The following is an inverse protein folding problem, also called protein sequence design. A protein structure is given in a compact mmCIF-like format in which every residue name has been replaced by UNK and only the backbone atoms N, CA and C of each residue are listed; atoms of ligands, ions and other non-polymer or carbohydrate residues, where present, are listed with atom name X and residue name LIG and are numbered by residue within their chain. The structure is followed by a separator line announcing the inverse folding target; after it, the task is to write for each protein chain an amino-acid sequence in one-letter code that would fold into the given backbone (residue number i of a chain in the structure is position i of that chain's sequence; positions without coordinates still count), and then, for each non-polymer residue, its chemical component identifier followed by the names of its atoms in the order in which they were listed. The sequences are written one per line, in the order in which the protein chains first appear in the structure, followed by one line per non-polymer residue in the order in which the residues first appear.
data_IF_768102379003
#
_entry.id   IF_768102379003
#
_cell.length_a   1.000
_cell.length_b   1.000
_cell.length_c   1.000
_cell.angle_alpha   90.00
_cell.angle_beta   90.00
_cell.angle_gamma   90.00
#
_symmetry.space_group_name_H-M   'P 1'
#
loop_
_entity.id
_entity.type
_entity.pdbx_description
1 polymer ?
#
# COMPACT_ATOMS: atom_id res chain seq x y z
N UNK A 1 -33.58 -23.57 -62.70
CA UNK A 1 -32.05 -23.04 -61.78
C UNK A 1 -32.01 -21.95 -61.22
N UNK A 2 -33.00 -20.89 -60.81
CA UNK A 2 -33.23 -19.90 -60.08
C UNK A 2 -32.67 -20.59 -58.60
N UNK A 3 -33.71 -21.44 -58.16
CA UNK A 3 -33.57 -22.02 -56.92
C UNK A 3 -32.31 -22.42 -56.09
N UNK A 4 -31.64 -22.80 -57.28
CA UNK A 4 -30.51 -23.44 -56.66
C UNK A 4 -29.00 -23.01 -56.38
N UNK A 5 -29.58 -21.65 -57.08
CA UNK A 5 -28.75 -20.50 -56.78
C UNK A 5 -28.87 -19.96 -55.75
N UNK A 6 -29.92 -19.39 -54.99
CA UNK A 6 -30.15 -18.77 -53.48
C UNK A 6 -29.90 -19.96 -52.68
N UNK A 7 -29.99 -20.90 -52.73
CA UNK A 7 -29.32 -21.97 -51.84
C UNK A 7 -28.26 -22.13 -51.17
N UNK A 8 -27.00 -21.94 -52.44
CA UNK A 8 -25.96 -21.96 -52.06
C UNK A 8 -25.59 -20.33 -51.35
N UNK A 9 -25.98 -19.76 -51.93
CA UNK A 9 -25.75 -18.33 -51.41
C UNK A 9 -25.94 -18.40 -49.94
N UNK A 10 -27.29 -18.52 -49.31
CA UNK A 10 -27.02 -18.81 -48.13
C UNK A 10 -26.38 -19.38 -47.35
N UNK A 11 -26.23 -20.47 -47.71
CA UNK A 11 -24.96 -21.44 -46.83
C UNK A 11 -23.92 -20.52 -46.93
N UNK A 12 -23.20 -19.85 -48.08
CA UNK A 12 -21.91 -19.38 -47.80
C UNK A 12 -21.87 -18.11 -46.81
N UNK A 13 -23.36 -17.70 -46.89
CA UNK A 13 -23.28 -16.62 -45.57
C UNK A 13 -23.52 -17.09 -44.46
N UNK A 14 -23.44 -18.68 -44.22
CA UNK A 14 -24.15 -19.09 -43.01
C UNK A 14 -22.84 -19.76 -42.62
N UNK A 15 -21.75 -19.78 -43.46
CA UNK A 15 -20.25 -20.30 -42.74
C UNK A 15 -19.61 -18.70 -43.24
N UNK A 16 -19.73 -17.66 -42.99
CA UNK A 16 -19.02 -16.34 -42.69
C UNK A 16 -19.00 -16.07 -41.01
N UNK A 17 -20.74 -16.06 -40.70
CA UNK A 17 -21.02 -15.88 -39.40
C UNK A 17 -19.83 -16.94 -38.47
N UNK A 18 -19.66 -17.73 -38.52
CA UNK A 18 -19.28 -19.24 -37.89
C UNK A 18 -17.66 -19.13 -38.15
N UNK A 19 -17.23 -17.99 -38.77
CA UNK A 19 -15.34 -18.11 -38.79
C UNK A 19 -15.16 -16.95 -38.57
N UNK A 20 -15.69 -16.38 -37.53
CA UNK A 20 -15.60 -15.21 -36.82
C UNK A 20 -15.46 -15.29 -35.29
N UNK A 21 -16.29 -16.52 -35.02
CA UNK A 21 -15.45 -17.07 -33.81
C UNK A 21 -14.56 -17.96 -33.56
N UNK A 22 -13.21 -17.02 -33.10
CA UNK A 22 -12.58 -17.85 -32.64
C UNK A 22 -11.07 -17.48 -33.33
N UNK A 23 -11.02 -16.12 -33.00
CA UNK A 23 -9.55 -15.14 -32.47
C UNK A 23 -9.45 -15.55 -30.74
N UNK A 24 -9.76 -16.67 -30.54
CA UNK A 24 -8.83 -17.07 -29.24
C UNK A 24 -7.92 -16.54 -29.08
N UNK A 25 -7.67 -15.07 -28.45
CA UNK A 25 -6.37 -14.69 -27.88
C UNK A 25 -5.71 -15.56 -27.30
N UNK A 26 -4.39 -15.90 -28.30
CA UNK A 26 -4.19 -16.75 -27.66
C UNK A 26 -3.68 -17.27 -26.42
N UNK A 27 -4.18 -17.56 -25.32
CA UNK A 27 -3.59 -17.02 -24.04
C UNK A 27 -2.37 -17.45 -23.76
N UNK A 28 -1.46 -16.36 -23.05
CA UNK A 28 -0.55 -16.17 -23.13
C UNK A 28 -0.42 -17.42 -21.63
N UNK A 29 1.04 -18.19 -22.34
CA UNK A 29 1.38 -19.38 -21.58
C UNK A 29 2.29 -19.23 -20.46
N UNK A 30 1.77 -18.46 -19.33
CA UNK A 30 2.20 -17.73 -18.20
C UNK A 30 1.18 -17.90 -17.20
N UNK A 31 1.64 -18.05 -16.18
CA UNK A 31 2.95 -18.86 -15.10
C UNK A 31 2.92 -20.53 -15.23
N UNK A 32 4.57 -20.40 -15.85
CA UNK A 32 4.89 -21.64 -16.01
C UNK A 32 5.74 -22.86 -14.58
N UNK A 33 6.10 -21.31 -13.65
CA UNK A 33 6.92 -21.73 -12.29
C UNK A 33 6.30 -20.88 -11.24
N UNK A 34 6.91 -20.99 -10.05
CA UNK A 34 6.52 -20.15 -8.94
C UNK A 34 6.81 -18.65 -9.01
N UNK A 35 5.82 -17.67 -9.03
CA UNK A 35 6.04 -16.39 -8.61
C UNK A 35 6.40 -16.12 -7.47
N UNK A 36 7.03 -15.22 -7.13
CA UNK A 36 7.95 -14.53 -6.17
C UNK A 36 7.29 -12.89 -5.85
N UNK A 37 6.63 -12.72 -4.64
CA UNK A 37 6.02 -11.64 -4.21
C UNK A 37 6.93 -10.95 -3.25
N UNK A 38 7.97 -9.74 -3.73
CA UNK A 38 9.02 -9.19 -3.19
C UNK A 38 8.19 -7.93 -2.11
N UNK A 39 7.69 -8.45 -0.73
CA UNK A 39 7.68 -7.78 0.23
C UNK A 39 8.98 -6.77 0.86
N UNK A 40 9.05 -5.39 0.33
CA UNK A 40 10.35 -4.66 0.85
C UNK A 40 10.18 -3.90 2.23
N UNK A 41 9.41 -4.81 3.40
CA UNK A 41 9.25 -4.65 4.47
C UNK A 41 9.64 -5.89 5.42
N UNK A 42 9.38 -5.66 6.67
CA UNK A 42 9.24 -6.57 7.79
C UNK A 42 8.29 -7.60 7.45
N UNK A 43 8.30 -9.11 8.20
CA UNK A 43 7.61 -9.71 8.30
C UNK A 43 6.49 -9.81 9.19
N UNK A 44 5.29 -9.53 9.13
CA UNK A 44 3.88 -8.95 10.37
C UNK A 44 3.81 -8.17 9.84
N UNK A 45 4.23 -7.42 9.34
CA UNK A 45 3.91 -6.15 8.77
C UNK A 45 2.35 -5.66 7.72
N UNK A 46 1.88 -4.76 7.92
CA UNK A 46 0.88 -4.83 7.01
C UNK A 46 1.16 -4.95 5.33
N UNK A 47 1.53 -4.21 5.11
CA UNK A 47 2.22 -4.70 3.44
C UNK A 47 2.38 -6.42 3.35
N UNK A 48 2.94 -7.47 4.20
CA UNK A 48 4.00 -8.71 4.21
C UNK A 48 2.09 -9.33 4.86
N UNK A 49 1.26 -9.01 5.88
CA UNK A 49 0.50 -9.81 6.14
C UNK A 49 -0.68 -9.82 5.17
N UNK A 50 -0.99 -8.96 4.14
CA UNK A 50 -2.19 -8.67 3.15
C UNK A 50 -1.62 -9.22 1.78
N UNK A 51 -0.29 -9.19 1.65
CA UNK A 51 0.29 -10.02 0.19
C UNK A 51 0.32 -11.49 0.28
N UNK A 52 0.66 -11.63 1.66
CA UNK A 52 0.56 -13.23 2.45
C UNK A 52 -0.51 -14.46 2.10
N UNK A 53 -1.68 -12.87 2.81
CA UNK A 53 -3.45 -13.85 2.22
C UNK A 53 -3.67 -13.54 1.02
N UNK A 54 -3.60 -12.55 0.13
CA UNK A 54 -3.47 -12.89 -1.28
C UNK A 54 -3.18 -13.87 -2.00
N UNK A 55 -1.69 -14.19 -1.67
CA UNK A 55 -0.80 -15.22 -1.87
C UNK A 55 -1.46 -16.47 -1.83
N UNK A 56 -2.10 -16.90 -1.05
CA UNK A 56 -2.88 -18.01 -0.53
C UNK A 56 -3.97 -18.44 -1.69
N UNK A 57 -4.57 -17.70 -2.28
CA UNK A 57 -5.91 -17.59 -3.34
C UNK A 57 -5.00 -17.68 -4.29
N UNK A 58 -4.30 -16.37 -4.67
CA UNK A 58 -3.58 -16.59 -5.99
C UNK A 58 -2.80 -17.85 -6.65
N UNK A 59 -2.15 -18.68 -5.52
CA UNK A 59 -1.70 -20.17 -5.85
C UNK A 59 -2.89 -20.99 -6.18
N UNK A 60 -4.32 -20.81 -5.68
CA UNK A 60 -5.31 -21.55 -6.53
C UNK A 60 -5.77 -21.53 -7.65
N UNK A 61 -5.85 -20.21 -7.87
CA UNK A 61 -6.40 -19.41 -9.31
C UNK A 61 -5.49 -19.47 -10.01
N UNK A 62 -3.75 -18.96 -10.09
CA UNK A 62 -2.50 -19.05 -11.23
C UNK A 62 -2.18 -20.67 -11.21
N UNK A 63 -2.85 -21.41 -10.21
CA UNK A 63 -2.52 -23.08 -10.08
C UNK A 63 -0.50 -23.06 -10.35
N UNK A 64 -0.31 -21.94 -9.75
CA UNK A 64 1.18 -22.09 -9.57
C UNK A 64 1.59 -21.33 -7.87
N UNK A 65 3.04 -21.46 -7.20
CA UNK A 65 2.68 -21.35 -6.32
C UNK A 65 3.37 -19.66 -6.32
N UNK A 66 2.19 -18.95 -5.29
CA UNK A 66 2.77 -17.76 -5.60
C UNK A 66 3.51 -17.36 -3.83
N UNK A 67 4.71 -16.85 -3.66
CA UNK A 67 5.82 -17.27 -2.71
C UNK A 67 6.43 -15.64 -1.83
N UNK A 68 5.23 -15.50 -0.84
CA UNK A 68 6.10 -14.02 -0.53
C UNK A 68 7.65 -14.23 0.33
N UNK A 69 8.24 -13.21 -0.22
CA UNK A 69 9.88 -12.92 0.31
C UNK A 69 9.75 -11.80 0.77
N UNK A 70 10.62 -11.44 1.31
CA UNK A 70 10.16 -10.13 2.47
C UNK A 70 11.75 -9.59 2.27
N UNK A 71 12.46 -7.95 1.71
CA UNK A 71 13.40 -7.62 1.66
C UNK A 71 13.68 -6.13 2.21
N UNK A 72 13.87 -6.19 3.50
CA UNK A 72 13.44 -4.65 4.53
C UNK A 72 14.53 -4.50 4.19
N UNK A 73 14.54 -3.18 4.33
CA UNK A 73 15.50 -1.95 4.64
C UNK A 73 15.52 -0.41 3.95
N UNK A 74 15.67 0.31 4.16
CA UNK A 74 15.74 1.52 3.94
C UNK A 74 14.59 2.22 3.69
N UNK A 75 13.32 2.17 3.92
CA UNK A 75 12.16 2.72 3.88
C UNK A 75 11.27 1.78 3.01
N UNK A 76 11.96 0.31 2.41
CA UNK A 76 11.06 -0.35 1.33
C UNK A 76 11.92 -0.60 -0.25
N UNK A 77 13.17 0.57 -0.35
CA UNK A 77 13.93 1.13 -0.87
C UNK A 77 14.49 -0.11 -1.45
N UNK A 78 15.35 -0.91 -0.90
CA UNK A 78 16.25 -2.30 -1.14
C UNK A 78 15.23 -3.40 -1.75
N UNK A 79 14.61 -3.74 -1.48
CA UNK A 79 13.65 -4.57 -2.15
C UNK A 79 12.95 -4.21 -3.54
N UNK A 80 12.09 -2.77 -3.40
CA UNK A 80 11.89 -1.88 -4.67
C UNK A 80 13.56 -1.96 -5.82
N UNK A 81 14.22 -1.56 -5.57
CA UNK A 81 15.72 -1.85 -6.06
C UNK A 81 15.79 -3.02 -7.11
N UNK A 82 15.55 -4.30 -5.91
CA UNK A 82 15.83 -5.77 -6.78
C UNK A 82 15.09 -6.20 -7.38
N UNK A 83 13.46 -5.68 -7.40
CA UNK A 83 12.69 -6.16 -8.09
C UNK A 83 12.94 -5.05 -9.29
N UNK A 84 13.00 -3.99 -9.77
CA UNK A 84 13.59 -2.87 -10.67
C UNK A 84 14.40 -3.79 -11.52
N UNK A 85 15.59 -4.07 -11.10
CA UNK A 85 16.36 -4.57 -12.24
C UNK A 85 16.20 -6.28 -11.92
N UNK A 86 15.25 -6.72 -11.83
CA UNK A 86 14.89 -7.98 -12.30
C UNK A 86 14.46 -8.12 -13.50
N UNK A 87 14.21 -9.45 -13.87
CA UNK A 87 13.99 -9.63 -15.27
C UNK A 87 12.51 -9.42 -15.41
N UNK A 88 11.74 -9.40 -16.39
CA UNK A 88 10.17 -8.36 -16.44
C UNK A 88 9.81 -9.23 -17.14
N UNK A 89 9.98 -10.58 -16.68
CA UNK A 89 9.45 -11.76 -16.96
C UNK A 89 8.11 -12.22 -16.11
N UNK A 90 7.54 -11.08 -15.71
CA UNK A 90 6.34 -11.49 -14.83
C UNK A 90 6.45 -12.23 -13.13
N UNK A 91 7.53 -13.01 -13.04
CA UNK A 91 7.82 -13.67 -12.20
C UNK A 91 8.05 -13.20 -10.67
N UNK A 92 8.82 -12.23 -10.87
CA UNK A 92 9.07 -10.91 -9.75
C UNK A 92 8.10 -9.81 -9.76
N UNK A 93 7.35 -9.91 -8.60
CA UNK A 93 6.44 -9.18 -8.42
C UNK A 93 6.66 -7.96 -7.13
N UNK A 94 6.61 -6.79 -7.26
CA UNK A 94 7.00 -5.72 -5.88
C UNK A 94 5.59 -6.02 -5.28
N UNK A 95 5.08 -6.26 -4.28
CA UNK A 95 4.53 -5.52 -3.31
C UNK A 95 4.72 -3.91 -2.58
N UNK A 96 4.22 -2.27 -2.93
CA UNK A 96 4.63 -1.40 -2.01
C UNK A 96 3.28 -0.41 -2.16
N UNK A 97 3.34 0.48 -1.66
CA UNK A 97 2.51 1.30 -1.54
C UNK A 97 3.11 3.28 -1.23
N UNK A 98 2.32 3.74 -0.53
CA UNK A 98 3.18 5.62 -0.66
C UNK A 98 4.03 5.61 -0.35
N UNK A 99 4.99 4.67 0.20
CA UNK A 99 6.55 4.96 0.65
C UNK A 99 7.06 5.15 -0.53
N UNK A 100 7.02 4.55 -1.65
CA UNK A 100 7.79 4.57 -2.98
C UNK A 100 8.21 5.98 -3.26
N UNK A 101 6.64 6.54 -3.19
CA UNK A 101 6.69 8.11 -3.67
C UNK A 101 7.61 8.85 -2.53
N UNK A 102 7.78 8.58 -1.54
CA UNK A 102 8.08 9.31 -0.42
C UNK A 102 10.12 8.82 -0.37
N UNK A 103 10.64 7.78 -0.63
CA UNK A 103 11.92 7.51 -0.89
C UNK A 103 12.28 8.40 -2.19
N UNK A 104 11.60 8.70 -3.46
CA UNK A 104 11.39 9.04 -4.69
C UNK A 104 11.56 11.03 -4.43
N UNK A 105 10.61 11.54 -3.73
CA UNK A 105 10.53 12.31 -3.35
C UNK A 105 11.38 12.98 -2.19
N UNK A 106 11.99 12.32 -1.54
CA UNK A 106 12.83 13.01 -0.45
C UNK A 106 14.22 13.08 -0.93
N UNK A 107 14.63 12.55 -1.87
CA UNK A 107 15.45 11.81 -2.62
C UNK A 107 16.65 10.76 -2.14
N UNK A 108 16.23 10.04 -1.57
CA UNK A 108 16.76 8.83 -0.80
C UNK A 108 17.26 7.78 -2.14
N UNK A 109 16.49 8.08 -3.41
CA UNK A 109 16.49 7.16 -4.47
C UNK A 109 16.12 7.71 -5.44
N UNK A 110 16.71 7.63 -7.06
CA UNK A 110 16.46 8.27 -8.13
C UNK A 110 15.43 7.61 -9.50
N UNK A 111 14.81 6.62 -8.62
CA UNK A 111 13.56 5.73 -8.97
C UNK A 111 12.23 5.62 -8.42
N UNK A 112 10.99 4.93 -9.02
CA UNK A 112 9.64 5.73 -8.50
C UNK A 112 8.88 4.66 -9.35
N UNK A 113 7.39 5.15 -8.97
CA UNK A 113 6.58 4.20 -9.31
C UNK A 113 6.57 3.71 -11.56
N UNK A 114 7.07 4.84 -11.77
CA UNK A 114 7.27 4.96 -13.39
C UNK A 114 8.18 4.20 -13.85
N UNK A 115 9.67 4.10 -13.12
CA UNK A 115 10.17 2.60 -13.52
C UNK A 115 9.61 1.58 -13.36
N UNK A 116 8.16 1.15 -13.19
CA UNK A 116 7.73 -0.09 -12.94
C UNK A 116 6.41 -0.32 -13.94
N UNK A 117 6.03 -1.46 -14.01
CA UNK A 117 4.54 -2.23 -14.97
C UNK A 117 3.66 -1.55 -13.53
N UNK A 118 2.45 -0.59 -13.24
CA UNK A 118 1.43 -0.91 -12.25
C UNK A 118 0.56 -2.01 -12.67
N UNK A 119 0.21 -2.77 -12.01
CA UNK A 119 -0.83 -4.14 -11.95
C UNK A 119 -1.46 -3.79 -11.24
N UNK A 120 -2.27 -3.39 -10.33
CA UNK A 120 -2.97 -3.67 -9.14
C UNK A 120 -3.08 -2.80 -7.78
N UNK A 121 -3.92 -2.40 -7.36
CA UNK A 121 -4.45 -1.91 -6.20
C UNK A 121 -4.79 -3.25 -5.66
N UNK A 122 -4.36 -3.97 -4.39
CA UNK A 122 -5.40 -5.44 -4.20
C UNK A 122 -6.29 -4.95 -2.75
N UNK A 123 -5.42 -3.92 -1.96
CA UNK A 123 -5.85 -3.86 -0.99
C UNK A 123 -5.90 -2.69 -0.21
N UNK A 124 -6.66 -1.97 1.10
CA UNK A 124 -6.34 -0.81 1.67
C UNK A 124 -6.62 -1.27 2.98
N UNK A 125 -5.54 -0.91 3.80
CA UNK A 125 -5.47 -0.86 5.09
C UNK A 125 -6.64 0.26 5.59
N UNK A 126 -7.62 -0.33 6.69
CA UNK A 126 -8.55 0.66 7.11
C UNK A 126 -8.12 1.88 7.35
N UNK A 127 -7.69 2.08 8.47
CA UNK A 127 -6.82 3.60 8.96
C UNK A 127 -5.47 3.33 9.63
N UNK A 128 -4.81 4.55 9.47
CA UNK A 128 -3.12 4.77 9.45
C UNK A 128 -3.76 5.50 10.79
N UNK A 129 -3.51 5.47 12.47
CA UNK A 129 -3.50 6.33 13.64
C UNK A 129 -2.27 6.28 13.82
N UNK A 130 -2.38 7.60 14.51
CA UNK A 130 -1.30 8.75 15.47
C UNK A 130 -1.94 8.01 16.81
N UNK A 131 -0.68 7.78 17.14
CA UNK A 131 -0.61 6.93 18.69
C UNK A 131 0.19 7.33 19.88
N UNK A 132 -0.03 7.57 20.98
CA UNK A 132 0.50 7.44 22.29
C UNK A 132 0.42 6.12 23.18
N UNK A 133 1.00 6.17 24.20
CA UNK A 133 0.88 5.11 25.59
C UNK A 133 0.37 5.88 26.25
N UNK A 134 -0.68 5.42 26.27
CA UNK A 134 -1.74 5.99 27.63
C UNK A 134 -1.49 5.77 28.82
N UNK A 135 -0.12 4.72 29.55
CA UNK A 135 0.16 4.98 30.54
C UNK A 135 1.19 5.41 30.76
N UNK A 136 2.47 5.77 29.77
CA UNK A 136 2.94 7.11 29.48
C UNK A 136 2.72 8.32 30.17
N UNK A 137 1.38 9.36 28.92
CA UNK A 137 1.27 10.03 29.10
C UNK A 137 -0.30 10.11 29.17
N UNK A 138 -1.07 9.58 30.77
CA UNK A 138 -2.46 9.52 31.35
C UNK A 138 -3.58 10.78 30.64
N UNK A 139 -2.26 12.15 30.59
CA UNK A 139 -3.26 13.42 30.79
C UNK A 139 -2.80 13.75 29.17
N UNK A 140 -2.44 12.95 28.22
CA UNK A 140 -2.76 13.16 26.61
C UNK A 140 -3.95 12.23 25.97
N UNK A 141 -5.11 13.07 25.86
CA UNK A 141 -6.01 12.78 25.48
C UNK A 141 -6.18 13.81 23.90
N UNK A 142 -5.95 14.10 23.07
CA UNK A 142 -5.96 14.66 22.09
C UNK A 142 -4.91 15.21 21.43
N UNK A 143 -4.73 15.12 20.20
CA UNK A 143 -3.55 15.55 19.40
C UNK A 143 -3.40 16.94 19.89
N UNK A 144 -4.03 18.01 20.39
CA UNK A 144 -3.48 19.13 20.57
C UNK A 144 -2.87 19.16 22.04
N UNK A 145 -3.30 18.19 23.03
CA UNK A 145 -2.27 18.17 24.12
C UNK A 145 -1.07 17.88 23.78
N UNK A 146 -0.98 16.46 22.89
CA UNK A 146 0.52 16.49 22.43
C UNK A 146 1.28 17.79 22.24
N UNK A 147 0.97 18.59 21.02
CA UNK A 147 1.15 19.15 20.45
C UNK A 147 1.72 20.11 21.77
N UNK A 148 1.18 20.65 22.52
CA UNK A 148 1.63 21.27 23.80
C UNK A 148 2.51 21.18 24.75
N UNK A 149 2.38 20.19 24.96
CA UNK A 149 3.76 19.09 25.97
C UNK A 149 4.73 19.34 24.89
N UNK A 150 4.57 18.72 23.88
CA UNK A 150 6.12 19.15 22.70
C UNK A 150 6.73 20.21 22.64
N UNK A 151 5.91 21.95 22.38
CA UNK A 151 6.02 23.11 23.19
C UNK A 151 6.76 23.50 24.05
N UNK A 152 6.20 22.71 25.21
CA UNK A 152 6.55 23.18 26.50
C UNK A 152 8.13 22.69 27.04
N UNK A 153 8.20 21.99 26.15
CA UNK A 153 9.38 20.97 26.59
C UNK A 153 10.09 20.30 25.24
N UNK A 154 10.60 21.41 23.88
CA UNK A 154 10.90 21.19 23.13
C UNK A 154 12.19 20.22 23.01
N UNK A 155 12.29 19.04 21.71
CA UNK A 155 12.99 17.55 22.14
C UNK A 155 12.40 16.66 22.96
N UNK A 156 12.39 16.83 23.90
CA UNK A 156 12.14 16.18 24.54
C UNK A 156 11.11 14.75 24.30
N UNK A 157 10.22 15.02 23.71
CA UNK A 157 9.20 13.43 23.27
C UNK A 157 9.58 13.53 22.41
N UNK A 158 10.08 12.07 21.77
CA UNK A 158 10.38 11.27 20.83
C UNK A 158 9.20 10.82 19.74
N UNK A 159 9.19 10.85 18.46
CA UNK A 159 8.46 10.82 17.46
C UNK A 159 9.14 9.14 16.79
N UNK A 160 8.36 8.12 16.60
CA UNK A 160 9.33 7.34 15.52
C UNK A 160 8.85 6.87 14.20
N UNK A 161 9.81 7.12 13.52
CA UNK A 161 9.34 6.81 11.72
C UNK A 161 10.25 6.38 11.02
N UNK A 162 9.83 5.77 9.97
CA UNK A 162 11.00 5.17 9.50
C UNK A 162 11.30 5.32 8.00
N UNK A 163 12.55 6.20 8.07
CA UNK A 163 13.20 7.07 7.27
C UNK A 163 12.81 6.43 5.84
N UNK A 164 12.99 7.77 4.85
CA UNK A 164 12.34 7.55 3.17
C UNK A 164 10.74 6.50 3.02
N UNK A 165 10.20 5.80 4.43
CA UNK A 165 8.94 5.64 4.30
C UNK A 165 7.88 6.90 4.41
N UNK A 166 6.65 6.27 4.05
CA UNK A 166 5.42 7.58 4.85
C UNK A 166 5.23 8.20 5.94
N UNK A 167 5.39 7.47 7.39
CA UNK A 167 5.78 7.87 8.59
C UNK A 167 6.98 8.99 9.13
N UNK A 168 7.57 9.14 7.93
CA UNK A 168 9.13 9.86 7.76
C UNK A 168 7.57 11.18 7.38
N UNK A 169 7.16 11.30 6.33
CA UNK A 169 5.89 12.66 6.22
C UNK A 169 5.39 13.27 7.42
N UNK A 170 4.98 12.09 7.75
CA UNK A 170 3.83 12.34 9.20
C UNK A 170 4.69 13.40 10.22
N UNK A 171 5.99 12.55 10.45
CA UNK A 171 6.77 13.41 11.25
C UNK A 171 7.17 14.85 11.11
N UNK A 172 7.26 14.80 9.45
CA UNK A 172 7.89 16.22 9.41
C UNK A 172 6.36 17.00 8.88
N UNK A 173 5.60 16.57 8.21
CA UNK A 173 4.13 17.37 8.44
C UNK A 173 3.25 17.91 10.03
N UNK A 174 3.94 16.96 11.38
CA UNK A 174 3.40 17.50 12.86
C UNK A 174 4.32 18.38 12.91
N UNK A 175 5.76 18.62 12.98
CA UNK A 175 7.00 19.16 13.22
C UNK A 175 6.37 21.04 12.42
N UNK A 176 6.07 20.45 11.01
CA UNK A 176 5.54 21.76 10.43
C UNK A 176 4.46 22.45 11.01
N UNK A 177 3.38 21.70 11.36
CA UNK A 177 2.33 22.61 12.47
C UNK A 177 2.71 22.51 13.84
N UNK A 178 3.73 22.36 13.95
CA UNK A 178 4.22 23.50 15.24
C UNK A 178 4.43 22.26 16.27
N UNK A 179 4.31 21.23 16.35
CA UNK A 179 4.99 20.13 17.36
C UNK A 179 6.68 20.43 17.41
N UNK A 180 6.84 19.76 18.20
CA UNK A 180 8.73 19.72 18.69
C UNK A 180 9.50 19.21 19.27
N UNK A 181 8.70 18.02 18.18
CA UNK A 181 9.36 16.68 18.63
C UNK A 181 10.84 16.00 18.32
N UNK A 182 11.59 15.37 19.23
CA UNK A 182 12.84 14.91 18.96
C UNK A 182 12.48 13.56 17.86
N UNK A 183 12.72 13.54 16.73
CA UNK A 183 12.45 12.35 15.37
C UNK A 183 13.42 11.39 15.60
N UNK A 184 13.02 10.36 15.54
CA UNK A 184 14.07 9.19 15.99
C UNK A 184 13.62 8.01 14.95
N UNK A 185 14.74 7.63 13.96
CA UNK A 185 14.65 6.85 13.08
C UNK A 185 14.38 4.67 13.71
N UNK A 186 13.45 4.66 13.22
CA UNK A 186 13.03 2.73 13.25
C UNK A 186 12.63 2.42 12.08
N UNK A 187 12.58 0.97 12.19
CA UNK A 187 12.21 0.10 11.11
C UNK A 187 10.98 0.22 10.85
N UNK A 188 10.37 -0.74 10.52
CA UNK A 188 8.63 -1.43 9.82
C UNK A 188 7.57 -1.35 11.38
N UNK A 189 6.61 -1.22 10.77
CA UNK A 189 5.23 -0.94 12.04
C UNK A 189 5.56 -2.42 13.00
N UNK A 190 6.27 -3.36 12.60
CA UNK A 190 6.24 -3.79 14.10
C UNK A 190 7.12 -3.74 15.24
N UNK A 191 8.41 -3.13 14.49
CA UNK A 191 9.55 -2.02 15.32
C UNK A 191 9.10 -0.99 16.33
N UNK A 192 8.15 -0.26 15.29
CA UNK A 192 7.34 0.56 16.02
C UNK A 192 6.30 0.33 16.85
N UNK A 193 5.84 -0.70 16.84
CA UNK A 193 4.62 -1.36 17.70
C UNK A 193 5.57 -1.61 19.16
N UNK A 194 6.48 -2.18 19.28
CA UNK A 194 7.47 -2.89 20.40
C UNK A 194 8.08 -1.11 20.64
N UNK A 195 8.48 -0.41 20.40
CA UNK A 195 8.72 0.67 21.07
C UNK A 195 8.44 1.84 21.67
N UNK A 196 6.78 1.67 21.20
CA UNK A 196 5.81 2.65 22.08
C UNK A 196 4.93 1.23 22.86
N UNK A 197 5.13 0.55 23.02
CA UNK A 197 4.66 -0.57 23.90
C UNK A 197 6.10 -0.63 25.17
N UNK A 198 7.18 -0.59 24.96
CA UNK A 198 8.17 -0.41 25.62
C UNK A 198 8.02 0.86 26.31
N UNK A 199 7.79 2.10 26.05
CA UNK A 199 8.03 3.30 26.50
C UNK A 199 9.52 4.02 26.14
N UNK A 200 9.69 3.45 24.46
CA UNK A 200 11.25 4.01 23.89
C UNK A 200 10.82 4.91 23.01
N UNK A 201 9.70 5.48 22.55
CA UNK A 201 9.28 6.82 22.27
C UNK A 201 7.72 7.08 22.45
N UNK A 202 7.64 8.34 22.73
CA UNK A 202 6.10 9.07 22.74
C UNK A 202 4.84 8.68 21.88
N UNK A 203 4.74 9.21 20.84
CA UNK A 203 4.48 9.00 19.99
C UNK A 203 4.92 8.48 18.53
N UNK A 204 3.85 7.32 17.67
CA UNK A 204 4.29 6.68 16.36
C UNK A 204 2.89 6.46 15.93
N UNK A 205 3.15 6.54 14.13
CA UNK A 205 2.12 6.20 13.81
C UNK A 205 2.20 4.49 13.62
N UNK A 206 0.48 3.64 13.29
CA UNK A 206 0.75 2.56 12.84
C UNK A 206 -0.55 2.40 12.44
N UNK A 207 -1.12 0.69 11.76
CA UNK A 207 -2.34 0.86 11.24
C UNK A 207 -3.14 0.13 12.58
N UNK A 208 -3.96 1.10 12.53
CA UNK A 208 -5.64 0.38 13.42
C UNK A 208 -5.48 -0.87 13.40
N UNK A 209 -5.55 -2.14 12.41
CA UNK A 209 -5.50 -3.50 12.95
C UNK A 209 -4.79 -4.18 13.88
N UNK A 210 -3.43 -3.41 13.65
CA UNK A 210 -1.75 -3.84 14.32
C UNK A 210 -2.24 -3.38 16.34
N UNK A 211 -3.40 -2.44 16.35
CA UNK A 211 -3.12 -1.81 17.53
C UNK A 211 -4.59 -1.87 18.49
N UNK A 212 -5.40 -2.66 17.08
CA UNK A 212 -6.99 -2.66 18.54
C UNK A 212 -7.01 -3.36 19.45
N UNK A 213 -6.47 -3.84 19.76
CA UNK A 213 -6.66 -4.54 21.52
C UNK A 213 -5.67 -3.88 22.20
N UNK A 214 -4.41 -2.96 21.98
CA UNK A 214 -3.71 -2.47 23.04
C UNK A 214 -4.64 -1.18 23.37
N UNK A 215 -5.48 -0.53 22.12
CA UNK A 215 -6.49 0.67 22.02
C UNK A 215 -7.71 0.38 22.90
N UNK A 216 -8.13 -0.73 22.86
CA UNK A 216 -9.23 -1.24 23.68
C UNK A 216 -9.40 -1.80 25.33
N UNK A 217 -7.94 -1.78 25.19
CA UNK A 217 -7.49 -2.40 27.03
C UNK A 217 -6.66 -1.20 27.49
N UNK A 218 -6.87 0.12 26.63
CA UNK A 218 -6.61 1.55 27.13
C UNK A 218 -5.12 1.70 27.12
N UNK A 219 -3.91 0.31 27.22
CA UNK A 219 -3.00 0.96 27.06
C UNK A 219 -2.42 1.57 26.02
N UNK A 220 -2.70 1.57 24.94
CA UNK A 220 -2.80 2.69 24.02
C UNK A 220 -3.83 3.80 23.91
N UNK A 221 -3.78 4.76 23.10
CA UNK A 221 -4.30 5.80 22.95
C UNK A 221 -4.11 6.87 21.26
N UNK A 222 -5.26 6.88 20.65
CA UNK A 222 -5.44 7.36 19.05
C UNK A 222 -5.70 8.66 19.70
N UNK A 223 -4.97 9.65 18.87
CA UNK A 223 -4.51 10.94 18.94
C UNK A 223 -5.00 11.58 17.45
N UNK A 224 -5.00 10.97 16.66
CA UNK A 224 -5.54 11.22 15.16
C UNK A 224 -5.24 10.03 13.96
N UNK A 225 -6.58 10.60 13.36
CA UNK A 225 -6.11 9.57 12.06
C UNK A 225 -5.60 10.10 11.06
N UNK A 226 -4.98 9.51 10.56
CA UNK A 226 -4.07 9.58 9.36
C UNK A 226 -4.61 9.28 7.69
N UNK A 227 -5.50 9.23 7.97
CA UNK A 227 -6.09 9.05 6.90
C UNK A 227 -6.94 10.20 5.96
N UNK A 228 -7.03 10.19 4.89
CA UNK A 228 -7.43 11.46 3.60
C UNK A 228 -8.76 11.64 4.75
N UNK A 229 -9.66 10.58 4.68
CA UNK A 229 -10.90 10.82 5.24
C UNK A 229 -11.40 10.24 6.52
N UNK A 230 -12.15 10.09 7.67
CA UNK A 230 -12.69 9.23 8.38
C UNK A 230 -13.50 8.11 7.98
N UNK A 231 -13.03 7.24 8.95
CA UNK A 231 -13.99 5.93 8.20
C UNK A 231 -14.80 5.45 9.12
N UNK A 232 -15.87 4.66 8.51
CA UNK A 232 -17.01 4.24 10.02
C UNK A 232 -16.29 3.59 11.00
N UNK A 233 -15.29 3.05 10.92
CA UNK A 233 -14.54 2.72 12.18
C UNK A 233 -14.13 3.39 13.08
N UNK A 234 -13.56 4.58 13.02
CA UNK A 234 -13.15 5.34 13.58
C UNK A 234 -13.54 6.99 12.95
N UNK A 235 -14.64 6.92 13.29
CA UNK A 235 -15.78 8.47 12.42
C UNK A 235 -15.78 9.90 13.80
N UNK A 236 -15.38 9.11 15.29
CA UNK A 236 -15.23 9.84 16.33
C UNK A 236 -14.07 10.60 16.48
N UNK A 237 -12.72 9.99 15.93
CA UNK A 237 -11.26 10.20 15.51
C UNK A 237 -10.84 11.22 14.22
N UNK A 238 -10.48 12.35 14.63
CA UNK A 238 -10.59 13.50 13.93
C UNK A 238 -9.09 13.43 12.94
N UNK A 239 -9.30 13.50 11.57
CA UNK A 239 -8.03 13.55 10.45
C UNK A 239 -7.46 14.40 11.14
N UNK A 240 -5.69 14.15 10.98
CA UNK A 240 -4.66 15.50 10.78
C UNK A 240 -4.88 16.16 9.56
N UNK A 241 -5.62 16.10 8.57
CA UNK A 241 -6.06 17.26 7.89
C UNK A 241 -7.28 18.15 8.71
N UNK A 242 -8.23 17.81 9.38
CA UNK A 242 -9.13 18.30 10.08
C UNK A 242 -8.61 19.19 11.58
N UNK A 243 -7.07 18.26 11.66
CA UNK A 243 -6.27 19.43 12.68
C UNK A 243 -5.37 20.36 12.53
N UNK A 244 -5.79 20.81 10.87
CA UNK A 244 -4.49 21.68 10.60
C UNK A 244 -3.45 21.23 10.06
N UNK A 245 -2.77 19.97 10.23
CA UNK A 245 -1.88 18.89 9.59
C UNK A 245 -1.82 19.02 7.83
N UNK A 246 -1.16 19.34 7.10
CA UNK A 246 -1.21 19.31 5.75
C UNK A 246 -0.40 17.63 5.79
N UNK A 247 -0.98 16.39 5.81
CA UNK A 247 -0.95 15.63 6.06
C UNK A 247 -1.95 14.61 5.70
N UNK A 248 -1.88 13.36 4.96
CA UNK A 248 -2.97 12.05 5.00
C UNK A 248 -2.74 11.51 3.89
N UNK A 249 -2.84 10.01 3.75
CA UNK A 249 -2.71 9.50 2.73
C UNK A 249 -3.38 8.16 3.03
N UNK A 250 -4.30 6.93 1.89
CA UNK A 250 -4.62 5.98 1.80
C UNK A 250 -3.38 5.04 1.72
N UNK A 251 -3.48 3.92 2.94
CA UNK A 251 -1.93 3.07 2.77
C UNK A 251 -2.45 1.79 1.76
N UNK A 252 -2.93 2.01 0.01
CA UNK A 252 -2.69 0.92 -0.68
C UNK A 252 -1.67 0.19 -0.85
N UNK A 253 -2.19 -1.15 -0.51
CA UNK A 253 -1.01 -1.97 -1.19
C UNK A 253 -1.55 -2.55 -2.64
N UNK A 254 -0.09 -2.46 -2.98
CA UNK A 254 0.08 -2.35 -4.72
C UNK A 254 1.13 -3.70 -5.56
N UNK A 255 0.24 -4.02 -6.30
CA UNK A 255 1.36 -4.80 -7.01
C UNK A 255 2.36 -3.89 -8.25
N UNK A 256 3.46 -4.16 -8.49
CA UNK A 256 4.21 -3.83 -9.41
C UNK A 256 5.19 -4.89 -10.01
N UNK A 257 5.16 -5.10 -11.51
CA UNK A 257 6.33 -5.52 -11.95
C UNK A 257 7.39 -4.75 -12.66
N UNK A 258 8.46 -5.99 -12.85
CA UNK A 258 9.50 -4.73 -13.77
C UNK A 258 9.36 -4.23 -14.73
N UNK A 259 9.99 -2.57 -15.33
CA UNK A 259 9.24 -2.37 -16.28
C UNK A 259 9.17 -2.71 -17.63
N UNK A 260 8.47 -2.77 -18.49
CA UNK A 260 8.39 -3.66 -19.74
C UNK A 260 8.02 -4.96 -19.75
N UNK A 261 7.48 -5.56 -18.51
CA UNK A 261 6.78 -6.67 -18.29
C UNK A 261 5.99 -6.95 -19.63
N UNK A 262 5.46 -7.58 -20.31
CA UNK A 262 4.72 -7.89 -21.21
C UNK A 262 3.24 -7.50 -20.96
N UNK A 263 2.79 -7.02 -21.29
CA UNK A 263 0.78 -6.02 -21.12
C UNK A 263 0.12 -7.82 -20.95
N UNK A 264 0.36 -8.22 -21.73
CA UNK A 264 -0.58 -9.86 -21.39
C UNK A 264 -0.03 -10.32 -20.13
N UNK A 265 0.87 -10.18 -19.62
CA UNK A 265 1.19 -10.98 -18.12
C UNK A 265 0.77 -9.90 -17.70
N UNK A 266 0.82 -8.87 -17.47
CA UNK A 266 0.32 -7.59 -16.20
C UNK A 266 -1.11 -8.06 -16.08
N UNK A 267 -2.32 -8.02 -17.58
CA UNK A 267 -3.28 -7.83 -17.70
C UNK A 267 -4.22 -9.25 -16.80
N UNK A 268 -2.90 -10.37 -17.04
CA UNK A 268 -3.28 -11.54 -16.58
C UNK A 268 -3.13 -11.73 -15.41
N UNK A 269 -2.25 -11.17 -14.60
CA UNK A 269 -2.20 -11.00 -13.10
C UNK A 269 -2.85 -10.32 -12.51
N UNK A 270 -3.44 -9.26 -12.62
CA UNK A 270 -4.50 -8.29 -12.69
C UNK A 270 -5.77 -8.62 -12.65
N UNK A 271 -6.01 -9.50 -13.61
CA UNK A 271 -7.46 -10.11 -13.94
C UNK A 271 -7.41 -11.52 -12.36
N UNK A 272 -6.78 -12.23 -12.48
CA UNK A 272 -6.50 -12.93 -10.72
C UNK A 272 -6.74 -12.64 -9.82
N UNK A 273 -6.33 -11.31 -9.63
CA UNK A 273 -6.35 -10.55 -8.25
C UNK A 273 -8.12 -9.89 -8.40
N UNK A 274 -8.55 -9.43 -9.57
CA UNK A 274 -9.52 -8.88 -9.57
C UNK A 274 -10.79 -9.74 -9.39
N UNK A 275 -10.83 -11.11 -10.08
CA UNK A 275 -11.54 -12.28 -9.70
C UNK A 275 -11.67 -12.25 -7.94
N UNK A 276 -10.45 -12.55 -7.74
CA UNK A 276 -10.22 -13.27 -5.62
C UNK A 276 -10.96 -11.66 -5.18
N UNK A 277 -10.68 -10.55 -5.58
CA UNK A 277 -10.95 -9.72 -4.79
C UNK A 277 -12.53 -9.39 -4.74
N UNK A 278 -13.14 -9.31 -6.17
CA UNK A 278 -14.25 -8.98 -6.60
C UNK A 278 -14.78 -10.32 -5.75
N UNK A 279 -14.82 -11.79 -6.03
CA UNK A 279 -15.52 -13.01 -5.83
C UNK A 279 -15.21 -14.01 -4.92
N UNK A 280 -14.34 -13.83 -4.30
CA UNK A 280 -14.30 -14.85 -3.50
C UNK A 280 -14.49 -14.10 -1.46
N UNK A 281 -15.37 -14.73 -1.44
CA UNK A 281 -16.15 -14.39 -0.15
C UNK A 281 -15.01 -14.99 0.94
N UNK A 282 -14.06 -15.97 0.77
CA UNK A 282 -13.16 -16.18 2.47
C UNK A 282 -11.87 -15.15 2.11
N UNK A 283 -11.08 -14.82 0.91
CA UNK A 283 -10.49 -13.61 1.29
C UNK A 283 -11.55 -12.38 1.47
N UNK A 284 -12.74 -12.23 1.17
CA UNK A 284 -13.17 -10.75 1.67
C UNK A 284 -12.82 -11.27 3.61
N UNK A 285 -13.58 -12.29 3.90
CA UNK A 285 -13.48 -12.68 5.50
C UNK A 285 -11.93 -12.79 5.94
N UNK A 286 -11.33 -12.97 5.71
CA UNK A 286 -9.82 -12.94 5.73
C UNK A 286 -9.30 -11.91 5.95
N UNK A 287 -9.99 -10.72 5.19
CA UNK A 287 -9.47 -9.29 5.16
C UNK A 287 -10.08 -8.61 6.27
N UNK A 288 -11.38 -8.99 6.45
CA UNK A 288 -12.28 -8.27 7.36
C UNK A 288 -11.73 -8.30 8.89
N UNK A 289 -10.93 -9.77 9.00
CA UNK A 289 -10.39 -10.48 10.28
C UNK A 289 -8.81 -9.59 10.80
N UNK A 290 -8.66 -8.71 9.51
CA UNK A 290 -7.63 -8.11 9.68
C UNK A 290 -7.64 -6.67 9.58
N UNK A 291 -9.11 -6.21 9.77
CA UNK A 291 -9.37 -5.16 9.62
C UNK A 291 -8.98 -3.97 8.45
N UNK A 292 -8.89 -4.99 6.98
CA UNK A 292 -7.98 -4.38 5.78
C UNK A 292 -9.46 -4.45 5.01
N UNK A 293 -9.53 -3.67 3.84
CA UNK A 293 -10.37 -3.35 2.76
C UNK A 293 -10.16 -4.01 1.31
N UNK A 294 -10.73 -5.25 1.21
CA UNK A 294 -11.16 -5.49 -0.08
C UNK A 294 -10.92 -4.25 -1.00
N UNK A 295 -9.92 -3.96 -1.98
CA UNK A 295 -9.92 -2.96 -2.55
C UNK A 295 -9.41 -3.58 -3.94
N UNK A 296 -9.89 -3.17 -5.26
CA UNK A 296 -9.67 -3.51 -6.27
C UNK A 296 -9.26 -2.25 -7.65
N UNK A 297 -8.05 -1.96 -7.65
CA UNK A 297 -7.82 -0.36 -8.86
C UNK A 297 -7.00 -1.43 -10.05
N UNK A 298 -7.81 -1.18 -11.51
CA UNK A 298 -7.32 -1.98 -12.55
C UNK A 298 -5.71 -1.11 -12.39
N UNK A 299 -4.69 -1.64 -13.72
CA UNK A 299 -3.47 -0.88 -14.06
C UNK A 299 -3.46 0.62 -14.50
N UNK A 300 -4.88 0.83 -14.94
CA UNK A 300 -4.47 2.15 -15.79
C UNK A 300 -4.79 2.89 -14.40
N UNK A 301 -6.25 2.91 -13.73
CA UNK A 301 -6.81 3.32 -12.23
C UNK A 301 -5.49 3.57 -11.50
N UNK A 302 -4.66 2.37 -11.02
CA UNK A 302 -3.79 2.22 -10.21
C UNK A 302 -2.43 3.20 -10.91
N UNK A 303 -2.39 3.54 -12.20
CA UNK A 303 -1.46 3.92 -12.84
C UNK A 303 -1.65 5.72 -12.24
N UNK A 304 -2.84 5.85 -12.51
CA UNK A 304 -3.70 7.57 -12.09
C UNK A 304 -3.53 7.82 -10.61
N UNK A 305 -3.96 6.90 -10.20
CA UNK A 305 -3.82 7.09 -8.46
C UNK A 305 -2.20 7.24 -8.52
N UNK A 306 -1.09 6.50 -8.66
CA UNK A 306 0.29 6.73 -8.36
C UNK A 306 0.84 7.71 -8.67
N UNK A 307 0.28 8.68 -9.95
CA UNK A 307 0.40 9.84 -10.41
C UNK A 307 -0.25 10.86 -9.31
N UNK A 308 -1.37 10.93 -9.15
CA UNK A 308 -2.08 11.67 -8.12
C UNK A 308 -1.22 12.12 -7.20
N UNK A 309 -0.84 11.06 -6.52
CA UNK A 309 0.10 10.86 -5.21
C UNK A 309 1.26 11.44 -5.40
N UNK A 310 2.07 11.35 -6.28
CA UNK A 310 3.60 11.68 -6.73
C UNK A 310 2.99 13.23 -6.92
N UNK A 311 2.27 13.87 -7.81
CA UNK A 311 2.00 15.52 -8.04
C UNK A 311 1.92 15.88 -6.50
N UNK A 312 1.23 15.36 -5.96
CA UNK A 312 0.82 16.17 -4.50
C UNK A 312 1.94 16.02 -3.43
N UNK A 313 2.66 15.16 -3.52
CA UNK A 313 3.91 14.89 -2.49
C UNK A 313 4.86 15.91 -3.66
N UNK A 314 4.93 16.30 -4.40
CA UNK A 314 6.31 17.15 -5.33
C UNK A 314 6.12 18.44 -5.19
N UNK A 315 4.63 18.85 -4.93
CA UNK A 315 4.60 20.31 -4.38
C UNK A 315 4.78 20.49 -3.01
N UNK A 316 5.09 19.68 -2.27
CA UNK A 316 5.50 20.04 -1.01
C UNK A 316 7.14 19.26 -0.83
N UNK A 317 7.91 18.56 -1.55
CA UNK A 317 9.22 17.91 -1.78
C UNK A 317 10.25 19.10 -1.31
N UNK A 318 9.91 20.27 -1.05
CA UNK A 318 11.30 20.99 -0.65
C UNK A 318 10.79 20.80 0.75
N UNK A 319 9.74 21.13 1.50
CA UNK A 319 9.47 20.90 2.82
C UNK A 319 9.73 19.44 3.17
N UNK A 320 9.79 18.57 2.06
CA UNK A 320 10.18 17.15 2.37
C UNK A 320 11.57 16.74 2.71
N UNK A 321 12.43 17.53 1.81
CA UNK A 321 13.88 17.16 1.73
C UNK A 321 14.70 17.86 2.88
N UNK A 322 13.36 19.51 3.27
CA UNK A 322 14.74 20.07 4.57
C UNK A 322 14.28 19.19 5.93
N UNK A 323 13.00 18.68 5.88
CA UNK A 323 12.96 17.73 7.16
C UNK A 323 13.99 16.62 7.30
N UNK A 324 14.48 15.68 6.24
CA UNK A 324 15.38 14.54 5.69
C UNK A 324 16.87 15.04 6.23
N UNK A 325 17.05 16.20 6.08
CA UNK A 325 18.15 17.13 5.98
C UNK A 325 18.83 17.25 7.93
N UNK A 326 17.60 17.39 8.79
CA UNK A 326 17.51 17.49 10.20
C UNK A 326 17.37 16.13 11.12
#
# INVERSE_FOLDING_TARGET
MKKLIAMVTVLALAFSVFANRGKDAGGINWPKKSINLIVPFAAGGNSDVNARTLAKYLTQELRQPVVVTNVAGSGGTIGAAQVKDSANDGYTVLVHQISMHMAQVSGMVNFGYQDFEPVCVFSRASDEVLLINAKQHPDWHTYQDVVNATKNEPGKYRFTANTGASTQWIGIAVQAAGAKFNVVSSGGSGERLQLILGNHVDVTELNYSQVIDYVKNGTLRIIANVSTERSDILKDVPTLKELGVNCGYSYDNTFFMPKGTDKAIVAKFAAACEKIIKTNAQYKADLEKLYQVPMYKNPAETTALYKSQYDALMAIRDQIRAGVKK
#
